data_IF_906908416452
#
_entry.id   IF_906908416452
#
_cell.length_a   1.000
_cell.length_b   1.000
_cell.length_c   1.000
_cell.angle_alpha   90.00
_cell.angle_beta   90.00
_cell.angle_gamma   90.00
#
_symmetry.space_group_name_H-M   'P 1'
#
loop_
_entity.id
_entity.type
_entity.pdbx_description
1 polymer ?
#
# COMPACT_ATOMS: atom_id res chain seq x y z
N UNK A 1 -27.60 -6.61 -5.86
CA UNK A 1 -26.42 -7.23 -6.31
C UNK A 1 -24.99 -6.95 -5.43
N UNK A 2 -24.88 -7.06 -5.00
CA UNK A 2 -23.46 -6.46 -3.76
C UNK A 2 -22.68 -5.68 -4.89
N UNK A 3 -21.94 -4.57 -4.87
CA UNK A 3 -21.45 -4.00 -5.74
C UNK A 3 -19.48 -4.34 -5.68
N UNK A 4 -19.11 -4.18 -6.44
CA UNK A 4 -17.22 -4.42 -5.95
C UNK A 4 -17.07 -3.95 -5.12
N UNK A 5 -17.33 -3.00 -4.45
CA UNK A 5 -17.16 -2.41 -3.61
C UNK A 5 -17.21 -2.73 -2.04
N UNK A 6 -18.74 -3.19 -1.90
CA UNK A 6 -19.03 -3.73 -0.54
C UNK A 6 -18.19 -4.99 -0.49
N UNK A 7 -17.76 -5.63 -1.45
CA UNK A 7 -16.84 -7.27 -1.22
C UNK A 7 -15.36 -6.38 -0.89
N UNK A 8 -15.37 -5.50 -0.89
CA UNK A 8 -13.72 -5.48 -0.96
C UNK A 8 -13.50 -4.92 0.98
N UNK A 9 -14.33 -3.85 0.84
CA UNK A 9 -14.22 -3.32 2.71
C UNK A 9 -14.32 -4.51 3.40
N UNK A 10 -15.67 -5.25 2.99
CA UNK A 10 -15.84 -6.73 4.28
C UNK A 10 -15.11 -7.27 3.78
N UNK A 11 -13.80 -8.13 2.66
CA UNK A 11 -12.93 -8.92 2.74
C UNK A 11 -11.29 -8.81 3.16
N UNK A 12 -11.12 -7.32 2.48
CA UNK A 12 -9.86 -7.05 2.66
C UNK A 12 -9.81 -6.03 3.98
N UNK A 13 -8.58 -6.38 4.98
CA UNK A 13 -8.41 -5.25 6.48
C UNK A 13 -8.26 -4.19 5.78
N UNK A 14 -7.20 -3.66 5.01
CA UNK A 14 -7.24 -2.45 4.41
C UNK A 14 -8.09 -1.24 4.29
N UNK A 15 -9.03 -1.92 3.66
CA UNK A 15 -10.37 -0.98 3.39
C UNK A 15 -11.27 -0.91 4.64
N UNK A 16 -11.40 -2.36 5.96
CA UNK A 16 -11.73 -2.02 6.76
C UNK A 16 -11.32 -1.05 7.47
N UNK A 17 -9.84 -1.01 7.93
CA UNK A 17 -9.50 -0.15 8.56
C UNK A 17 -9.69 1.87 8.01
N UNK A 18 -9.91 1.61 6.98
CA UNK A 18 -9.69 3.09 5.93
C UNK A 18 -11.06 3.38 6.18
N UNK A 19 -12.12 2.66 6.30
CA UNK A 19 -14.10 2.86 6.65
C UNK A 19 -13.93 3.13 8.13
N UNK A 20 -13.11 2.36 8.88
CA UNK A 20 -13.37 2.84 10.62
C UNK A 20 -12.51 4.31 10.72
N UNK A 21 -11.37 4.44 9.78
CA UNK A 21 -11.01 5.78 10.27
C UNK A 21 -11.67 7.10 9.57
N UNK A 22 -12.37 6.44 8.70
CA UNK A 22 -13.59 7.92 7.54
C UNK A 22 -14.64 8.29 8.92
N UNK A 23 -15.13 6.92 8.94
CA UNK A 23 -16.20 7.50 10.13
C UNK A 23 -15.92 7.69 11.09
N UNK A 24 -14.84 7.67 12.05
CA UNK A 24 -14.32 7.98 13.22
C UNK A 24 -13.92 9.70 12.63
N UNK A 25 -13.82 10.17 11.59
CA UNK A 25 -13.68 11.68 11.11
C UNK A 25 -14.81 12.50 10.75
N UNK A 26 -16.35 11.65 11.35
CA UNK A 26 -17.34 11.94 11.23
C UNK A 26 -17.84 12.37 9.59
N UNK A 27 -17.57 11.40 9.10
CA UNK A 27 -17.90 11.15 7.27
C UNK A 27 -18.76 9.70 7.15
N UNK A 28 -20.21 9.90 6.55
CA UNK A 28 -20.69 8.80 6.01
C UNK A 28 -20.12 8.20 5.27
N UNK A 29 -20.23 7.06 4.35
CA UNK A 29 -19.45 6.19 3.72
C UNK A 29 -20.63 5.53 2.86
N UNK A 30 -21.22 6.40 1.68
CA UNK A 30 -22.50 5.51 0.49
C UNK A 30 -22.05 4.41 -0.10
N UNK A 31 -21.86 3.27 -0.10
CA UNK A 31 -21.50 2.67 -1.66
C UNK A 31 -22.24 2.69 -2.62
N UNK A 32 -22.14 3.14 -3.76
CA UNK A 32 -22.87 3.38 -4.99
C UNK A 32 -22.46 1.67 -5.83
N UNK A 33 -22.86 1.46 -6.68
CA UNK A 33 -22.23 0.06 -7.86
C UNK A 33 -21.19 0.57 -7.85
N UNK A 34 -20.60 1.50 -8.57
CA UNK A 34 -19.33 1.40 -9.43
C UNK A 34 -18.21 2.47 -8.61
N UNK A 35 -18.50 3.17 -7.36
CA UNK A 35 -17.90 4.27 -6.40
C UNK A 35 -18.36 4.53 -5.26
N UNK A 36 -17.55 4.82 -4.35
CA UNK A 36 -17.42 5.09 -2.92
C UNK A 36 -17.86 6.59 -2.79
N UNK A 37 -18.85 6.81 -2.69
CA UNK A 37 -19.55 8.00 -1.96
C UNK A 37 -19.39 8.50 -0.20
N UNK A 38 -18.13 9.69 -0.60
CA UNK A 38 -18.18 9.85 1.45
C UNK A 38 -19.15 11.09 1.94
N UNK A 39 -19.76 11.76 2.40
CA UNK A 39 -20.22 12.46 2.90
C UNK A 39 -19.30 13.00 4.74
N UNK A 40 -19.35 14.55 4.29
CA UNK A 40 -19.45 15.02 6.08
C UNK A 40 -20.50 15.78 6.00
N UNK A 41 -21.24 15.55 7.44
CA UNK A 41 -22.23 16.67 7.05
C UNK A 41 -21.68 18.04 8.21
N UNK A 42 -20.61 17.77 9.00
CA UNK A 42 -19.52 18.75 9.49
C UNK A 42 -19.15 19.58 8.70
N UNK A 43 -18.66 18.96 7.69
CA UNK A 43 -17.58 20.21 6.67
C UNK A 43 -18.63 20.46 5.27
N UNK A 44 -20.20 19.77 5.38
CA UNK A 44 -20.32 19.85 3.89
C UNK A 44 -19.94 19.30 3.12
N UNK A 45 -18.88 18.77 2.86
CA UNK A 45 -18.02 17.98 1.81
C UNK A 45 -18.44 16.49 1.19
N UNK A 46 -18.91 16.45 0.27
CA UNK A 46 -18.44 15.11 -0.32
C UNK A 46 -17.53 15.15 -1.61
N UNK A 47 -17.13 13.63 -1.14
CA UNK A 47 -15.52 12.88 -2.20
C UNK A 47 -16.38 11.97 -3.06
N UNK A 48 -15.97 11.78 -3.94
CA UNK A 48 -16.66 10.49 -4.71
C UNK A 48 -15.48 9.67 -5.22
N UNK A 49 -14.76 8.20 -4.77
CA UNK A 49 -14.19 7.45 -5.56
C UNK A 49 -14.43 6.76 -6.31
N UNK A 50 -13.50 6.49 -7.32
CA UNK A 50 -13.55 5.88 -8.39
C UNK A 50 -12.34 4.56 -8.34
N UNK A 51 -11.74 4.71 -7.66
CA UNK A 51 -10.24 4.03 -7.74
C UNK A 51 -10.21 3.93 -6.07
N UNK A 52 -9.93 2.67 -5.67
CA UNK A 52 -9.50 2.04 -4.54
C UNK A 52 -8.03 2.71 -4.23
N UNK A 53 -7.11 3.22 -4.62
CA UNK A 53 -5.95 3.33 -4.49
C UNK A 53 -6.54 5.19 -3.88
N UNK A 54 -7.25 5.94 -4.31
CA UNK A 54 -7.70 7.14 -4.00
C UNK A 54 -8.87 7.27 -3.19
N UNK A 55 -9.23 6.29 -2.41
CA UNK A 55 -9.64 5.80 -1.01
C UNK A 55 -9.10 5.61 -0.09
N UNK A 56 -7.67 4.76 -0.45
CA UNK A 56 -7.13 4.54 0.64
C UNK A 56 -6.30 5.10 0.96
N UNK A 57 -5.70 6.33 0.41
CA UNK A 57 -5.01 7.55 0.49
C UNK A 57 -6.00 8.44 0.70
N UNK A 58 -6.96 9.07 0.94
CA UNK A 58 -7.40 9.58 1.49
C UNK A 58 -8.23 9.21 3.04
N UNK A 59 -8.06 7.73 3.51
CA UNK A 59 -8.11 7.62 4.88
C UNK A 59 -6.74 7.40 5.45
N UNK A 60 -5.78 7.19 4.69
CA UNK A 60 -4.35 8.12 5.23
C UNK A 60 -3.99 9.11 5.25
N UNK A 61 -4.77 10.00 4.52
CA UNK A 61 -4.25 11.75 4.90
C UNK A 61 -5.34 12.03 6.13
N UNK A 62 -6.37 11.25 6.49
CA UNK A 62 -7.23 11.52 7.13
C UNK A 62 -6.37 11.30 8.96
N UNK A 63 -6.24 10.10 8.89
CA UNK A 63 -5.02 9.64 9.89
C UNK A 63 -3.98 10.00 10.43
N UNK A 64 -3.85 10.95 9.06
CA UNK A 64 -2.26 11.71 9.33
C UNK A 64 -2.24 12.99 9.70
N UNK A 65 -3.51 13.53 9.44
CA UNK A 65 -3.85 15.46 9.54
C UNK A 65 -3.31 15.51 8.74
N UNK A 66 -2.79 15.39 6.92
CA UNK A 66 -2.69 15.74 6.08
C UNK A 66 -3.40 16.13 5.29
N UNK A 67 -3.63 17.31 4.04
CA UNK A 67 -4.61 18.02 4.08
C UNK A 67 -4.81 16.76 2.84
N UNK A 68 -5.90 16.00 2.61
CA UNK A 68 -5.87 15.38 1.61
C UNK A 68 -5.43 15.31 -0.35
N UNK A 69 -5.12 14.51 -0.68
CA UNK A 69 -4.58 14.97 -2.01
C UNK A 69 -5.59 15.77 -3.11
N UNK A 70 -5.58 16.18 -3.44
CA UNK A 70 -6.47 17.03 -4.34
C UNK A 70 -7.16 15.99 -5.15
N UNK A 71 -8.37 15.40 -4.95
CA UNK A 71 -8.81 14.78 -6.58
C UNK A 71 -8.68 15.18 -7.55
N UNK A 72 -7.93 15.03 -8.42
CA UNK A 72 -8.08 15.83 -9.64
C UNK A 72 -9.35 16.00 -10.19
N UNK A 73 -9.42 17.06 -9.76
CA UNK A 73 -10.81 16.75 -10.77
C UNK A 73 -10.57 17.62 -11.92
N UNK A 74 -11.09 16.91 -13.04
CA UNK A 74 -10.43 16.81 -14.71
C UNK A 74 -9.99 18.09 -15.43
N UNK A 75 -8.76 18.56 -15.39
CA UNK A 75 -8.89 20.17 -15.45
C UNK A 75 -8.85 20.13 -16.94
N UNK A 76 -9.97 21.01 -17.09
CA UNK A 76 -10.51 21.51 -19.15
C UNK A 76 -9.22 22.16 -19.91
N UNK A 77 -8.46 20.96 -20.36
CA UNK A 77 -7.46 21.77 -21.17
C UNK A 77 -7.21 22.54 -22.34
N UNK A 78 -7.01 23.63 -21.30
CA UNK A 78 -7.24 25.04 -21.84
C UNK A 78 -5.57 25.11 -22.58
N UNK A 79 -6.59 24.91 -23.79
CA UNK A 79 -5.04 25.24 -25.36
C UNK A 79 -4.23 26.25 -24.74
N UNK A 80 -3.40 26.29 -24.87
CA UNK A 80 -2.50 27.63 -24.02
C UNK A 80 -2.09 28.27 -25.38
N UNK A 81 -2.48 29.93 -25.39
CA UNK A 81 -2.00 31.13 -26.51
C UNK A 81 -0.47 30.25 -26.86
N UNK A 82 -0.26 30.82 -28.40
CA UNK A 82 0.21 30.07 -29.56
C UNK A 82 1.75 30.90 -28.99
N UNK A 83 2.71 29.89 -29.39
CA UNK A 83 4.52 30.47 -29.84
C UNK A 83 4.30 31.96 -30.94
N UNK A 84 4.48 33.15 -30.23
CA UNK A 84 4.11 34.35 -31.50
C UNK A 84 5.05 35.54 -30.40
N UNK A 85 5.75 35.93 -31.47
CA UNK A 85 6.77 37.17 -31.27
C UNK A 85 7.90 36.83 -30.31
N UNK A 86 9.27 36.80 -30.78
CA UNK A 86 10.44 37.00 -30.08
C UNK A 86 10.56 38.53 -29.76
N UNK A 87 10.41 39.08 -28.87
CA UNK A 87 11.05 40.33 -28.72
C UNK A 87 12.30 41.09 -29.00
N UNK A 88 12.75 41.82 -29.44
CA UNK A 88 14.10 42.37 -29.84
C UNK A 88 14.76 42.72 -28.06
N UNK A 89 16.02 42.46 -28.21
CA UNK A 89 16.98 42.81 -27.06
C UNK A 89 17.64 43.60 -26.86
N UNK A 90 17.34 44.48 -26.20
CA UNK A 90 17.97 45.93 -26.43
C UNK A 90 19.48 45.63 -25.48
N UNK A 91 20.13 46.83 -26.43
CA UNK A 91 21.93 46.76 -26.11
C UNK A 91 22.58 46.69 -25.23
N UNK A 92 23.58 46.62 -24.83
CA UNK A 92 24.85 46.50 -24.04
C UNK A 92 24.69 47.54 -23.23
N UNK A 93 24.84 47.53 -21.60
CA UNK A 93 25.29 48.54 -20.55
C UNK A 93 26.42 47.75 -20.51
N UNK A 94 27.32 48.67 -19.98
CA UNK A 94 29.07 48.24 -19.64
C UNK A 94 29.16 47.92 -18.69
N UNK A 95 30.25 47.09 -17.75
CA UNK A 95 30.23 46.77 -16.06
C UNK A 95 30.40 47.61 -15.38
N UNK A 96 29.41 47.92 -14.78
CA UNK A 96 29.87 48.46 -13.30
C UNK A 96 30.48 47.79 -12.24
N UNK A 97 31.23 47.95 -11.80
CA UNK A 97 32.58 46.77 -10.78
C UNK A 97 31.54 46.38 -9.61
N UNK A 98 31.18 45.10 -9.92
CA UNK A 98 30.29 44.48 -8.75
C UNK A 98 31.24 44.71 -7.35
N UNK A 99 30.23 45.69 -6.98
CA UNK A 99 29.76 45.23 -5.28
C UNK A 99 29.82 44.32 -4.80
N UNK A 100 30.79 43.49 -4.00
CA UNK A 100 30.65 42.44 -3.49
C UNK A 100 29.53 42.07 -2.48
N UNK A 101 28.71 40.97 -2.92
CA UNK A 101 27.26 40.12 -2.47
C UNK A 101 27.72 39.85 -1.11
N UNK A 102 27.01 40.30 -0.31
CA UNK A 102 27.19 39.14 1.37
C UNK A 102 26.54 38.08 1.15
N UNK A 103 27.30 37.10 1.29
CA UNK A 103 27.00 35.71 1.22
C UNK A 103 25.93 35.59 2.52
N UNK A 104 24.61 35.06 1.90
CA UNK A 104 23.98 35.51 3.43
C UNK A 104 23.88 34.17 4.41
N UNK A 105 24.23 34.46 5.80
CA UNK A 105 24.22 33.44 6.66
C UNK A 105 22.95 32.58 7.19
N UNK A 106 22.14 33.78 6.22
CA UNK A 106 20.45 32.92 6.09
C UNK A 106 20.63 31.60 5.52
N UNK A 107 21.60 31.09 4.40
CA UNK A 107 21.52 30.17 3.50
C UNK A 107 21.94 28.86 4.29
N UNK A 108 23.21 29.67 5.00
CA UNK A 108 23.75 28.12 6.45
C UNK A 108 23.32 27.81 7.24
N UNK A 109 22.22 28.68 7.85
CA UNK A 109 21.37 28.60 9.02
C UNK A 109 20.24 27.60 8.25
N UNK A 110 19.69 27.76 7.21
CA UNK A 110 18.57 26.86 6.92
C UNK A 110 18.97 25.63 6.34
N UNK A 111 20.26 25.47 5.57
CA UNK A 111 21.08 24.41 5.55
C UNK A 111 21.14 23.63 6.66
N UNK A 112 21.27 24.16 7.87
CA UNK A 112 21.75 22.93 8.38
C UNK A 112 20.42 22.71 9.21
N UNK A 113 19.06 23.78 9.58
CA UNK A 113 17.70 23.17 10.00
C UNK A 113 17.52 22.36 9.23
N UNK A 114 17.64 21.97 7.47
CA UNK A 114 17.20 20.90 7.03
C UNK A 114 17.61 20.13 7.48
N UNK A 115 18.96 19.89 7.37
CA UNK A 115 19.75 18.70 7.76
C UNK A 115 19.74 18.13 9.17
N UNK A 116 19.26 18.90 10.22
CA UNK A 116 19.01 18.55 11.35
C UNK A 116 17.05 17.66 11.49
N UNK A 117 16.56 18.20 10.46
CA UNK A 117 15.19 18.12 10.00
C UNK A 117 14.96 16.45 9.60
N UNK A 118 16.14 16.50 8.37
CA UNK A 118 16.52 15.09 7.96
C UNK A 118 16.92 13.91 8.78
N UNK A 119 17.65 14.34 9.32
CA UNK A 119 18.57 13.38 10.89
C UNK A 119 17.50 13.26 11.42
N UNK A 120 16.54 14.02 12.17
CA UNK A 120 15.43 12.99 12.61
C UNK A 120 14.24 12.59 12.25
N UNK A 121 14.11 12.43 10.73
CA UNK A 121 13.34 11.94 10.18
C UNK A 121 14.02 10.47 10.31
N UNK A 122 15.52 10.39 9.48
CA UNK A 122 16.07 9.28 9.50
C UNK A 122 16.08 8.13 10.53
N UNK A 123 16.11 8.70 11.56
CA UNK A 123 16.22 7.97 13.18
C UNK A 123 15.11 7.19 13.78
N UNK A 124 13.79 8.21 13.32
CA UNK A 124 12.46 7.79 13.65
C UNK A 124 12.41 6.93 12.69
N UNK A 125 12.55 6.42 11.36
CA UNK A 125 12.33 5.61 10.47
C UNK A 125 13.40 4.53 11.16
N UNK A 126 14.56 4.66 11.34
CA UNK A 126 15.55 3.35 12.11
C UNK A 126 14.65 2.99 12.95
N UNK A 127 14.04 3.64 13.89
CA UNK A 127 13.73 3.30 15.01
C UNK A 127 12.13 1.90 14.82
N UNK A 128 11.92 2.39 13.62
CA UNK A 128 10.20 2.62 13.03
C UNK A 128 10.61 1.08 12.24
N UNK A 129 11.72 0.81 11.62
CA UNK A 129 12.35 -0.67 10.89
C UNK A 129 13.08 -1.51 11.90
N UNK A 130 13.60 -1.05 12.87
CA UNK A 130 14.10 -2.00 13.94
C UNK A 130 12.88 -2.64 15.05
N UNK A 131 11.54 -1.87 14.89
CA UNK A 131 10.71 -2.21 16.11
C UNK A 131 9.58 -3.10 14.66
N UNK A 132 9.47 -2.84 13.86
CA UNK A 132 9.21 -4.20 12.72
C UNK A 132 10.06 -5.62 12.82
N UNK A 133 11.64 -5.11 13.02
CA UNK A 133 12.17 -6.61 12.66
C UNK A 133 12.14 -7.18 13.79
N UNK A 134 12.08 -6.52 15.47
CA UNK A 134 11.75 -6.86 16.42
C UNK A 134 10.40 -7.79 16.47
N UNK A 135 9.39 -7.10 15.81
CA UNK A 135 8.03 -7.62 15.88
C UNK A 135 8.17 -8.84 14.81
N UNK A 136 9.16 -9.11 14.08
CA UNK A 136 8.69 -9.76 13.04
C UNK A 136 8.48 -11.16 13.40
N UNK A 137 7.66 -12.14 13.38
CA UNK A 137 7.86 -13.34 13.69
C UNK A 137 8.54 -14.27 13.26
N UNK A 138 9.14 -15.18 14.48
CA UNK A 138 10.69 -16.11 14.47
C UNK A 138 10.30 -16.82 13.21
N UNK A 139 11.96 -16.85 12.30
CA UNK A 139 11.94 -17.61 11.53
C UNK A 139 11.19 -18.53 10.19
N UNK A 140 11.25 -18.80 8.79
CA UNK A 140 10.40 -19.57 8.41
C UNK A 140 11.01 -20.69 8.79
N UNK A 141 11.94 -20.94 9.47
CA UNK A 141 12.29 -22.57 10.16
C UNK A 141 11.35 -23.09 10.30
N UNK A 142 10.44 -22.52 11.71
CA UNK A 142 9.55 -23.44 12.54
C UNK A 142 8.21 -24.27 11.68
N UNK A 143 7.88 -22.85 10.62
CA UNK A 143 6.66 -23.34 9.94
C UNK A 143 7.37 -24.77 8.71
N UNK A 144 8.34 -24.19 8.01
CA UNK A 144 9.02 -25.30 7.24
C UNK A 144 9.32 -27.12 8.04
N UNK A 145 9.78 -26.71 9.05
CA UNK A 145 9.28 -28.09 10.08
C UNK A 145 8.21 -28.36 10.43
N UNK A 146 7.19 -27.66 10.83
CA UNK A 146 5.82 -28.07 11.14
C UNK A 146 5.47 -28.99 10.07
N UNK A 147 5.68 -28.33 8.81
CA UNK A 147 5.17 -28.65 7.59
C UNK A 147 5.90 -29.50 6.95
N UNK A 148 6.99 -29.81 6.81
CA UNK A 148 7.86 -31.13 6.80
C UNK A 148 7.34 -32.56 8.01
N UNK A 149 6.86 -32.33 8.70
CA UNK A 149 6.29 -32.97 9.79
C UNK A 149 4.93 -33.45 9.20
N UNK A 150 3.85 -32.52 9.06
CA UNK A 150 2.87 -32.64 8.59
C UNK A 150 3.00 -33.71 7.32
N UNK A 151 3.45 -33.24 6.45
CA UNK A 151 4.15 -33.82 4.68
C UNK A 151 4.13 -35.37 4.97
N UNK A 152 5.47 -35.84 6.02
CA UNK A 152 5.97 -37.10 6.41
C UNK A 152 4.64 -38.25 7.15
N UNK A 153 3.50 -37.31 7.43
CA UNK A 153 2.67 -38.11 8.45
C UNK A 153 1.56 -38.43 7.19
N UNK A 154 1.35 -37.67 6.18
CA UNK A 154 0.60 -37.87 5.29
C UNK A 154 0.73 -39.37 4.37
N UNK A 155 2.00 -39.06 3.88
CA UNK A 155 2.58 -39.88 2.76
C UNK A 155 3.27 -41.16 3.56
N UNK A 156 2.93 -41.27 5.29
CA UNK A 156 2.95 -42.69 5.94
C UNK A 156 1.76 -42.92 5.69
N UNK A 157 0.00 -42.39 5.94
CA UNK A 157 -0.88 -42.89 6.51
C UNK A 157 -1.78 -43.44 5.28
N UNK A 158 -1.58 -42.24 4.19
CA UNK A 158 -1.94 -42.09 3.01
C UNK A 158 -1.64 -42.69 1.60
N UNK A 159 -0.01 -43.19 2.00
CA UNK A 159 0.43 -44.07 0.65
C UNK A 159 -0.16 -45.14 0.52
N UNK A 160 -0.44 -45.75 -1.05
CA UNK A 160 -1.05 -46.46 -1.76
C UNK A 160 -0.11 -47.67 -1.24
N UNK A 161 0.90 -48.52 -1.37
CA UNK A 161 1.94 -49.22 -0.79
C UNK A 161 2.11 -49.58 1.01
N UNK A 162 1.37 -48.05 1.58
CA UNK A 162 0.88 -48.56 3.00
C UNK A 162 -0.26 -48.94 3.76
N UNK A 163 -0.98 -49.20 2.95
CA UNK A 163 -2.31 -49.51 2.95
C UNK A 163 -2.43 -51.02 3.58
N UNK A 164 -3.09 -51.44 4.80
CA UNK A 164 -3.19 -52.35 4.97
C UNK A 164 -4.82 -52.02 5.05
N UNK A 165 -5.86 -51.58 4.00
CA UNK A 165 -6.93 -52.18 4.33
C UNK A 165 -6.90 -52.69 2.62
N UNK A 166 -8.46 -53.29 2.35
CA UNK A 166 -8.43 -53.95 1.48
C UNK A 166 -10.18 -53.38 0.62
N UNK A 167 -9.95 -53.27 -0.84
CA UNK A 167 -11.17 -53.27 -1.06
C UNK A 167 -11.23 -51.92 -1.68
N UNK A 168 -12.53 -50.99 -0.91
CA UNK A 168 -12.89 -49.31 -1.24
C UNK A 168 -11.97 -48.66 -0.67
N UNK A 169 -11.90 -48.94 0.45
CA UNK A 169 -10.75 -48.09 1.25
C UNK A 169 -9.50 -47.63 0.67
N UNK A 170 -8.93 -48.77 0.02
CA UNK A 170 -7.76 -48.47 -0.26
C UNK A 170 -7.66 -47.56 -2.04
N UNK A 171 -9.23 -47.55 -2.61
CA UNK A 171 -9.47 -46.96 -3.61
C UNK A 171 -9.63 -45.48 -3.46
N UNK A 172 -10.35 -45.07 -1.50
CA UNK A 172 -10.52 -43.90 -1.45
C UNK A 172 -9.17 -43.24 -1.09
N UNK A 173 -8.39 -44.14 -0.08
CA UNK A 173 -7.30 -43.36 0.39
C UNK A 173 -6.19 -43.07 -0.95
N UNK A 174 -5.94 -43.91 -1.61
CA UNK A 174 -5.41 -43.50 -3.18
C UNK A 174 -5.58 -42.02 -4.02
N UNK A 175 -7.21 -41.96 -3.57
CA UNK A 175 -7.98 -40.92 -4.70
C UNK A 175 -7.66 -39.49 -3.34
N UNK A 176 -7.59 -39.75 -1.92
CA UNK A 176 -7.80 -38.34 -0.76
C UNK A 176 -5.86 -38.25 -0.95
N UNK A 177 -4.86 -39.16 -1.29
CA UNK A 177 -3.10 -38.89 -1.31
C UNK A 177 -3.42 -37.92 -2.71
N UNK A 178 -3.64 -38.55 -3.63
CA UNK A 178 -3.43 -37.48 -5.10
C UNK A 178 -3.65 -36.54 -5.09
N UNK A 179 -4.85 -35.92 -4.26
CA UNK A 179 -5.71 -34.73 -4.30
C UNK A 179 -4.81 -33.88 -3.17
N UNK A 180 -4.52 -34.27 -1.84
CA UNK A 180 -3.98 -33.58 -1.15
C UNK A 180 -2.60 -33.62 -1.54
N UNK A 181 -1.84 -34.57 -2.43
CA UNK A 181 -0.52 -34.57 -2.28
C UNK A 181 0.18 -33.29 -3.39
N UNK A 182 -1.08 -33.26 -4.68
CA UNK A 182 -1.05 -32.28 -5.74
C UNK A 182 -0.79 -31.08 -5.09
N UNK A 183 -1.65 -30.55 -3.81
CA UNK A 183 -1.98 -29.35 -3.71
C UNK A 183 -0.91 -28.97 -2.60
N UNK A 184 -0.26 -30.06 -1.55
CA UNK A 184 0.80 -29.62 -0.67
C UNK A 184 1.99 -29.48 -1.90
N UNK A 185 2.31 -30.34 -3.10
CA UNK A 185 3.34 -29.86 -4.13
C UNK A 185 3.39 -28.55 -4.95
N UNK A 186 1.98 -27.90 -4.73
CA UNK A 186 1.48 -26.53 -5.26
C UNK A 186 2.01 -25.43 -4.46
N UNK A 187 2.07 -25.47 -2.92
CA UNK A 187 2.31 -24.98 -2.17
C UNK A 187 3.90 -24.62 -1.92
N UNK A 188 4.66 -25.66 -1.87
CA UNK A 188 5.49 -26.03 -2.19
C UNK A 188 6.34 -25.00 -3.21
N UNK A 189 5.76 -25.38 -4.14
CA UNK A 189 6.03 -24.57 -5.18
C UNK A 189 5.67 -23.11 -4.91
N UNK A 190 5.03 -22.88 -4.64
CA UNK A 190 4.61 -21.21 -4.83
C UNK A 190 5.40 -21.03 -3.20
N UNK A 191 6.05 -21.44 -2.08
CA UNK A 191 6.60 -21.02 -1.08
C UNK A 191 8.50 -20.89 -1.86
N UNK A 192 8.54 -21.55 -2.73
CA UNK A 192 10.17 -21.49 -3.25
C UNK A 192 10.66 -20.04 -4.07
N UNK A 193 9.14 -19.28 -4.65
CA UNK A 193 9.53 -17.81 -5.27
C UNK A 193 9.75 -16.63 -4.12
#
# INVERSE_FOLDING_TARGET
MAGPWTSNIERDPRYRGAAEIITAHGFEIAIGGDAIEIVSEEAGESHRFRDRKEFLAFATSLASGEPPPLVKRGAKIRNGPGFGARAPRPASHDPEPRSAEPVPDLDVAKLKALCQALAIERDAWKVKAQAREAVAPADPSDTGEKYRALKKFIAREFHPDNVRADGIERLVRAEVFKTIWAEIEAIERAGRK
#
